data_IF_335088570464
#
_entry.id   IF_335088570464
#
_cell.length_a   1.000
_cell.length_b   1.000
_cell.length_c   1.000
_cell.angle_alpha   90.00
_cell.angle_beta   90.00
_cell.angle_gamma   90.00
#
_symmetry.space_group_name_H-M   'P 1'
#
loop_
_entity.id
_entity.type
_entity.pdbx_description
1 polymer ?
#
# COMPACT_ATOMS: atom_id res chain seq x y z
N UNK A 1 0.63 22.56 -3.70
CA UNK A 1 2.24 22.75 -3.76
C UNK A 1 3.02 23.52 -3.51
N UNK A 2 3.44 23.53 -2.28
CA UNK A 2 3.91 24.73 -1.28
C UNK A 2 5.12 24.11 -0.98
N UNK A 3 5.94 23.50 -1.18
CA UNK A 3 7.23 23.41 -0.59
C UNK A 3 8.10 22.32 -1.79
N UNK A 4 9.17 23.10 -2.00
CA UNK A 4 10.58 21.81 -3.22
C UNK A 4 11.15 21.17 -2.40
N UNK A 5 10.33 19.97 -2.48
CA UNK A 5 11.19 18.45 -2.15
C UNK A 5 11.18 17.91 -2.96
N UNK A 6 12.41 17.83 -2.64
CA UNK A 6 13.62 16.10 -3.40
C UNK A 6 12.72 15.15 -3.68
N UNK A 7 11.98 14.87 -2.79
CA UNK A 7 11.55 12.96 -2.59
C UNK A 7 10.48 13.01 -1.65
N UNK A 8 9.63 12.40 -1.48
CA UNK A 8 8.60 11.49 -0.93
C UNK A 8 9.22 10.79 -0.33
N UNK A 9 8.66 9.82 0.86
CA UNK A 9 9.64 9.12 1.41
C UNK A 9 8.22 8.37 2.30
N UNK A 10 7.81 7.00 2.35
CA UNK A 10 7.06 5.91 3.35
C UNK A 10 7.68 5.15 3.84
N UNK A 11 7.37 5.02 5.20
CA UNK A 11 7.94 3.39 5.85
C UNK A 11 7.47 2.63 5.91
N UNK A 12 7.18 1.69 6.64
CA UNK A 12 6.69 0.26 6.36
C UNK A 12 5.22 0.29 7.46
N UNK A 13 4.65 0.98 7.88
CA UNK A 13 3.14 0.81 8.18
C UNK A 13 2.46 0.72 7.02
N UNK A 14 1.63 0.06 6.66
CA UNK A 14 0.49 -0.21 6.36
C UNK A 14 -1.04 -0.72 6.88
N UNK A 15 -1.06 -1.99 6.40
CA UNK A 15 -1.77 -2.84 7.54
C UNK A 15 -1.13 -3.09 8.81
N UNK A 16 -2.06 -3.08 10.26
CA UNK A 16 -1.04 -3.28 11.60
C UNK A 16 -0.92 -5.20 11.04
N UNK A 17 0.39 -5.25 11.80
CA UNK A 17 1.07 -6.61 12.02
C UNK A 17 -0.27 -7.30 12.98
N UNK A 18 -0.57 -8.43 12.19
CA UNK A 18 -1.35 -9.17 13.19
C UNK A 18 -1.23 -9.75 14.74
N UNK A 19 -1.83 -8.89 15.58
CA UNK A 19 -1.57 -9.39 16.78
C UNK A 19 -2.73 -10.39 17.92
N UNK A 20 -3.28 -10.74 15.99
CA UNK A 20 -4.41 -11.85 16.56
C UNK A 20 -6.00 -10.93 17.08
N UNK A 21 -5.57 -9.28 16.60
CA UNK A 21 -7.11 -8.31 16.45
C UNK A 21 -7.61 -8.66 14.90
N UNK A 22 -8.36 -8.88 14.57
CA UNK A 22 -9.27 -8.37 12.94
C UNK A 22 -9.13 -6.61 12.89
N UNK A 23 -8.62 -6.93 11.66
CA UNK A 23 -8.63 -5.39 11.25
C UNK A 23 -9.86 -4.95 10.64
N UNK A 24 -10.85 -4.13 11.32
CA UNK A 24 -12.05 -3.58 10.89
C UNK A 24 -13.05 -3.26 9.62
N UNK A 25 -11.93 -4.24 8.67
CA UNK A 25 -12.85 -3.35 7.29
C UNK A 25 -12.91 -4.94 6.71
N UNK A 26 -14.13 -5.55 7.57
CA UNK A 26 -15.23 -6.40 7.01
C UNK A 26 -15.77 -5.81 6.30
N UNK A 27 -16.62 -4.62 6.21
CA UNK A 27 -17.53 -4.40 4.96
C UNK A 27 -16.90 -3.21 4.11
N UNK A 28 -16.05 -2.77 4.12
CA UNK A 28 -15.32 -2.48 2.61
C UNK A 28 -14.78 -4.38 1.81
N UNK A 29 -14.47 -5.22 2.42
CA UNK A 29 -14.00 -6.53 1.92
C UNK A 29 -15.50 -6.81 1.03
N UNK A 30 -16.95 -6.77 2.12
CA UNK A 30 -18.18 -7.52 1.74
C UNK A 30 -18.56 -6.26 0.52
N UNK A 31 -18.13 -5.26 0.16
CA UNK A 31 -18.60 -4.14 -0.84
C UNK A 31 -17.86 -4.67 -2.25
N UNK A 32 -16.62 -4.76 -1.56
CA UNK A 32 -15.66 -5.39 -2.86
C UNK A 32 -15.73 -6.78 -3.67
N UNK A 33 -16.77 -7.53 -2.93
CA UNK A 33 -17.24 -8.63 -3.15
C UNK A 33 -18.42 -8.41 -3.80
N UNK A 34 -18.84 -7.52 -3.75
CA UNK A 34 -20.68 -6.87 -3.97
C UNK A 34 -20.26 -6.68 -5.85
N UNK A 35 -19.41 -5.85 -5.72
CA UNK A 35 -18.84 -5.30 -7.12
C UNK A 35 -18.06 -6.24 -7.90
N UNK A 36 -17.81 -7.55 -7.53
CA UNK A 36 -17.28 -8.60 -8.60
C UNK A 36 -15.90 -8.68 -8.55
N UNK A 37 -15.53 -8.66 -7.09
CA UNK A 37 -14.40 -8.81 -6.29
C UNK A 37 -14.53 -10.37 -6.13
N UNK A 38 -13.09 -10.87 -6.51
CA UNK A 38 -13.04 -12.03 -6.65
C UNK A 38 -11.60 -12.39 -5.89
N UNK A 39 -10.73 -11.40 -4.94
CA UNK A 39 -9.51 -12.01 -4.49
C UNK A 39 -9.95 -12.55 -3.25
N UNK A 40 -8.95 -13.51 -2.32
CA UNK A 40 -9.40 -13.66 -1.31
C UNK A 40 -8.59 -12.45 0.04
N UNK A 41 -9.72 -12.25 0.82
CA UNK A 41 -9.42 -10.70 1.97
C UNK A 41 -7.90 -10.34 1.92
N UNK A 42 -6.99 -11.47 2.16
CA UNK A 42 -5.69 -10.93 1.96
C UNK A 42 -4.94 -10.04 1.00
N UNK A 43 -5.07 -11.08 -0.47
CA UNK A 43 -4.83 -10.56 -1.54
C UNK A 43 -5.54 -9.37 -2.02
N UNK A 44 -6.65 -8.57 -1.37
CA UNK A 44 -7.49 -7.69 -1.71
C UNK A 44 -6.45 -6.31 -1.04
N UNK A 45 -6.15 -7.13 0.48
CA UNK A 45 -5.53 -6.01 1.34
C UNK A 45 -3.84 -5.51 0.82
N UNK A 46 -3.81 -6.69 0.36
CA UNK A 46 -2.12 -6.51 -0.84
C UNK A 46 -2.62 -4.85 -2.23
N UNK A 47 -3.30 -5.78 -2.46
CA UNK A 47 -4.43 -4.80 -3.59
C UNK A 47 -4.42 -3.60 -3.81
N UNK A 48 -5.08 -2.94 -2.13
CA UNK A 48 -5.45 -1.82 -1.68
C UNK A 48 -3.94 -1.06 -1.22
N UNK A 49 -2.69 -1.82 -0.87
CA UNK A 49 -1.14 -0.73 -1.10
C UNK A 49 -0.54 -0.68 -1.85
N UNK A 50 -0.70 -1.70 -2.83
CA UNK A 50 -0.27 -1.69 -4.17
C UNK A 50 -1.03 -0.03 -5.15
N UNK A 51 -2.75 -0.20 -5.12
CA UNK A 51 -3.18 0.94 -5.46
C UNK A 51 -2.97 2.43 -5.03
N UNK A 52 -2.71 2.50 -3.60
CA UNK A 52 -1.80 3.49 -2.91
C UNK A 52 -0.78 3.79 -3.30
N UNK A 53 0.20 2.78 -3.48
CA UNK A 53 1.45 3.11 -3.72
C UNK A 53 1.85 3.66 -5.43
N UNK A 54 1.10 3.26 -6.40
CA UNK A 54 0.97 3.66 -7.80
C UNK A 54 -0.21 4.95 -8.06
N UNK A 55 -1.16 5.19 -7.00
CA UNK A 55 -2.01 6.46 -7.00
C UNK A 55 -0.59 7.35 -6.61
N UNK A 56 0.35 7.51 -5.68
CA UNK A 56 1.00 8.55 -5.16
C UNK A 56 2.38 9.07 -5.96
N UNK A 57 2.74 7.73 -6.68
CA UNK A 57 3.84 7.62 -7.66
C UNK A 57 3.27 8.42 -8.79
N UNK A 58 1.92 8.14 -8.91
CA UNK A 58 1.63 8.79 -10.55
C UNK A 58 1.53 10.33 -10.64
N UNK A 59 0.69 10.56 -9.19
CA UNK A 59 -0.05 11.61 -8.91
C UNK A 59 1.30 12.65 -8.35
N UNK A 60 2.28 12.55 -7.69
CA UNK A 60 3.26 13.12 -7.73
C UNK A 60 4.08 13.43 -8.85
N UNK A 61 4.56 12.47 -9.60
CA UNK A 61 5.34 12.71 -11.12
C UNK A 61 3.97 13.03 -12.04
N UNK A 62 2.84 13.19 -12.03
CA UNK A 62 2.11 14.58 -12.69
C UNK A 62 2.34 16.19 -12.04
N UNK A 63 2.87 15.80 -10.44
CA UNK A 63 3.01 17.62 -10.21
C UNK A 63 4.54 18.16 -10.33
N UNK A 64 5.61 17.07 -10.05
CA UNK A 64 6.99 17.35 -10.55
C UNK A 64 7.92 15.99 -10.91
N UNK A 65 7.88 15.84 -12.31
CA UNK A 65 8.41 14.34 -13.00
C UNK A 65 9.79 13.63 -12.47
N UNK A 66 10.48 15.03 -11.56
CA UNK A 66 11.55 14.09 -11.29
C UNK A 66 11.82 14.17 -9.63
N UNK A 67 10.80 14.31 -9.25
CA UNK A 67 11.00 14.22 -7.70
C UNK A 67 11.27 12.46 -7.25
N UNK A 68 11.41 11.98 -6.62
CA UNK A 68 11.71 10.92 -6.06
C UNK A 68 10.84 9.94 -5.31
N UNK A 69 10.32 8.98 -5.30
CA UNK A 69 9.74 8.40 -4.30
C UNK A 69 10.39 6.90 -3.92
N UNK A 70 10.29 6.77 -2.44
CA UNK A 70 10.27 5.57 -2.27
C UNK A 70 9.79 5.04 -1.15
N UNK A 71 9.88 3.34 -0.36
CA UNK A 71 9.23 3.13 0.49
C UNK A 71 10.26 1.89 1.17
N UNK A 72 10.24 2.16 2.59
CA UNK A 72 11.09 1.36 3.34
C UNK A 72 10.26 -0.03 3.89
N UNK A 73 9.89 -0.70 3.14
CA UNK A 73 9.32 -1.78 3.88
C UNK A 73 10.03 -2.89 4.60
N UNK A 74 9.41 -3.52 6.06
CA UNK A 74 9.78 -4.21 6.52
C UNK A 74 10.95 -5.15 6.14
N UNK A 75 12.13 -5.32 6.80
CA UNK A 75 13.28 -6.12 5.92
C UNK A 75 12.90 -7.61 5.73
N UNK A 76 11.87 -8.57 5.98
CA UNK A 76 11.66 -9.44 5.64
C UNK A 76 10.36 -9.69 4.92
N UNK A 77 10.25 -9.98 3.37
CA UNK A 77 9.23 -10.08 2.97
C UNK A 77 8.62 -11.23 2.62
N UNK A 78 9.10 -12.41 3.30
CA UNK A 78 8.77 -13.65 3.43
C UNK A 78 9.86 -14.35 3.80
N UNK A 79 9.43 -15.33 4.81
CA UNK A 79 10.03 -16.37 5.53
C UNK A 79 10.98 -17.18 4.26
N UNK A 80 12.71 -17.13 4.42
CA UNK A 80 13.11 -18.11 3.24
C UNK A 80 13.08 -17.01 2.05
N UNK A 81 13.22 -16.00 2.07
CA UNK A 81 13.17 -15.13 0.87
C UNK A 81 13.66 -13.77 1.67
N UNK A 82 15.44 -13.31 0.47
CA UNK A 82 15.92 -13.73 -0.13
C UNK A 82 16.78 -15.37 0.41
N UNK A 83 16.77 -16.83 -0.68
CA UNK A 83 17.27 -17.72 -0.08
C UNK A 83 19.04 -17.20 0.68
#
# INVERSE_FOLDING_TARGET
>A
RRYDVDGMHIDDYFYPYSDGTEFPDQNSYLEYQQQGGSLSKSDWRRQNVNNLIQLLYTRMHVVKPKVKFGVSPFGIWKSGVPA
#
